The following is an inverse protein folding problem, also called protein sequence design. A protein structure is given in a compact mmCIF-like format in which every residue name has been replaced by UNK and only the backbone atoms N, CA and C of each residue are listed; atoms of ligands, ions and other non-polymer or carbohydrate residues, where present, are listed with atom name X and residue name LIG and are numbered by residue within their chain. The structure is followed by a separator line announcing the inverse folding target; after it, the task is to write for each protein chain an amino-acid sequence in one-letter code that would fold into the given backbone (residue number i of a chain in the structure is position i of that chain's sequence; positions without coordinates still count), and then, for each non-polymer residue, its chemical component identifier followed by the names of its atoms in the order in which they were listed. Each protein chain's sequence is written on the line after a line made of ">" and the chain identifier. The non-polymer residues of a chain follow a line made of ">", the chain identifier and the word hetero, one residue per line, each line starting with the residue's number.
data_IF_832801631029
#
_entry.id   IF_832801631029
#
_cell.length_a   1.000
_cell.length_b   1.000
_cell.length_c   1.000
_cell.angle_alpha   90.00
_cell.angle_beta   90.00
_cell.angle_gamma   90.00
#
_symmetry.space_group_name_H-M   'P 1'
#
loop_
_entity.id
_entity.type
_entity.pdbx_description
1 polymer ?
#
# COMPACT_ATOMS: atom_id res chain seq x y z
N UNK A 1 2.87 79.41 28.01
CA UNK A 1 4.19 79.23 26.84
C UNK A 1 4.34 77.59 27.07
N UNK A 2 4.00 77.28 25.74
CA UNK A 2 4.40 75.96 24.99
C UNK A 2 4.64 74.72 25.72
N UNK A 3 4.20 73.80 25.73
CA UNK A 3 3.66 72.67 24.81
C UNK A 3 4.68 71.37 24.68
N UNK A 4 4.64 70.40 24.67
CA UNK A 4 5.66 69.18 24.18
C UNK A 4 5.40 68.32 24.49
N UNK A 5 3.93 67.19 24.30
CA UNK A 5 4.08 65.96 24.40
C UNK A 5 4.63 65.46 23.08
N UNK A 6 5.48 64.70 23.60
CA UNK A 6 6.25 63.61 22.20
C UNK A 6 5.66 62.31 22.73
N UNK A 7 4.93 61.75 21.86
CA UNK A 7 4.62 60.26 21.77
C UNK A 7 5.70 59.78 20.56
N UNK A 8 6.73 58.76 21.44
CA UNK A 8 7.16 58.15 20.91
C UNK A 8 6.39 56.87 20.52
N UNK A 9 5.94 56.72 18.68
CA UNK A 9 5.26 55.61 18.00
C UNK A 9 6.42 54.99 17.61
N UNK A 10 7.22 54.05 18.11
CA UNK A 10 8.20 53.09 16.95
C UNK A 10 7.25 52.03 16.78
N UNK A 11 7.28 52.33 15.22
CA UNK A 11 7.01 51.31 14.13
C UNK A 11 7.38 50.13 14.55
N UNK A 12 6.22 48.92 13.78
CA UNK A 12 6.75 47.41 13.70
C UNK A 12 7.81 47.02 13.37
N UNK A 13 8.30 46.39 13.64
CA UNK A 13 9.31 45.14 13.09
C UNK A 13 8.65 44.18 13.05
N UNK A 14 7.72 43.88 11.70
CA UNK A 14 7.09 42.38 11.38
C UNK A 14 8.70 41.84 10.92
N UNK A 15 9.24 40.93 11.69
CA UNK A 15 9.85 39.55 11.25
C UNK A 15 9.72 38.64 10.13
N UNK A 16 9.05 39.31 9.14
CA UNK A 16 9.08 38.48 8.22
C UNK A 16 9.88 37.40 8.21
N UNK A 17 9.85 36.28 8.58
CA UNK A 17 10.75 35.40 8.58
C UNK A 17 10.66 34.84 7.49
N UNK A 18 11.58 35.36 6.50
CA UNK A 18 11.61 34.82 5.02
C UNK A 18 12.46 33.56 4.93
N UNK A 19 11.63 32.38 5.54
CA UNK A 19 12.39 31.38 5.27
C UNK A 19 11.64 31.10 4.01
N UNK A 20 13.07 31.11 3.71
CA UNK A 20 13.33 30.58 2.17
C UNK A 20 12.40 29.70 1.28
N UNK A 21 11.58 29.32 0.85
CA UNK A 21 10.28 28.45 0.46
C UNK A 21 11.18 27.50 -0.37
N UNK A 22 12.33 27.34 0.12
CA UNK A 22 12.64 25.43 -1.04
C UNK A 22 12.25 24.18 -0.36
N UNK A 23 11.66 24.24 0.88
CA UNK A 23 11.17 22.34 1.24
C UNK A 23 9.90 22.49 0.38
N UNK A 24 9.13 22.84 -0.56
CA UNK A 24 8.35 22.36 -1.52
C UNK A 24 8.45 21.01 -2.26
N UNK A 25 9.97 20.75 -2.82
CA UNK A 25 9.75 19.57 -3.62
C UNK A 25 10.63 18.46 -2.98
N UNK A 26 11.19 18.28 -1.83
CA UNK A 26 11.78 17.99 -0.94
C UNK A 26 11.62 16.31 -0.10
N UNK A 27 10.27 16.68 0.51
CA UNK A 27 9.66 15.51 1.47
C UNK A 27 9.30 14.48 0.84
N UNK A 28 9.00 13.93 -0.23
CA UNK A 28 8.54 13.00 -0.87
C UNK A 28 10.08 11.92 -1.29
N UNK A 29 10.82 12.74 -1.47
CA UNK A 29 12.24 12.30 -2.12
C UNK A 29 13.29 12.12 -0.87
N UNK A 30 12.98 12.55 0.60
CA UNK A 30 13.43 12.52 1.50
C UNK A 30 13.06 11.28 2.33
N UNK A 31 11.97 11.16 2.11
CA UNK A 31 10.91 9.92 2.38
C UNK A 31 11.25 8.59 1.99
N UNK A 32 11.19 9.12 0.38
CA UNK A 32 11.71 7.70 -0.22
C UNK A 32 13.15 7.69 0.34
N UNK A 33 14.11 8.44 0.20
CA UNK A 33 15.84 7.89 1.27
C UNK A 33 15.23 7.08 1.99
N UNK A 34 14.44 7.25 3.34
CA UNK A 34 14.53 7.22 4.44
C UNK A 34 14.14 5.68 4.18
N UNK A 35 13.14 5.50 3.53
CA UNK A 35 12.21 4.31 3.32
C UNK A 35 13.72 2.99 2.47
N UNK A 36 14.13 3.59 1.63
CA UNK A 36 15.53 2.70 1.05
C UNK A 36 16.45 2.13 2.68
N UNK A 37 16.60 3.07 3.37
CA UNK A 37 17.06 2.91 4.51
C UNK A 37 16.69 2.02 5.88
N UNK A 38 15.50 1.85 5.33
CA UNK A 38 14.29 0.80 6.47
C UNK A 38 14.19 1.90 7.39
N UNK A 39 14.41 3.53 7.56
CA UNK A 39 14.31 4.25 8.59
C UNK A 39 12.73 4.39 8.25
N UNK A 40 11.60 3.38 8.91
CA UNK A 40 10.57 3.98 8.32
C UNK A 40 9.80 4.82 9.29
N UNK A 41 10.13 4.94 10.36
CA UNK A 41 9.41 6.22 11.21
C UNK A 41 10.17 7.74 10.72
N UNK A 42 11.57 7.98 9.86
CA UNK A 42 11.72 9.16 9.61
C UNK A 42 11.00 9.32 8.28
N UNK A 43 11.05 7.90 7.39
CA UNK A 43 10.06 8.28 6.32
C UNK A 43 8.34 8.52 6.32
N UNK A 44 8.10 7.75 7.44
CA UNK A 44 6.74 8.47 7.51
C UNK A 44 6.45 9.94 8.31
N UNK A 45 7.25 10.49 8.81
CA UNK A 45 7.51 11.84 9.11
C UNK A 45 7.18 12.81 7.70
N UNK A 46 8.18 12.33 6.83
CA UNK A 46 8.63 13.54 5.52
C UNK A 46 7.34 13.10 4.37
N UNK A 47 6.90 11.50 4.27
CA UNK A 47 6.34 11.43 3.49
C UNK A 47 4.11 12.35 4.32
N UNK A 48 4.04 12.23 5.57
CA UNK A 48 3.18 12.83 6.67
C UNK A 48 3.15 14.81 6.20
N UNK A 49 4.41 15.33 6.10
CA UNK A 49 4.54 16.16 5.76
C UNK A 49 4.00 17.07 4.18
N UNK A 50 4.65 15.35 3.11
CA UNK A 50 4.04 16.11 1.73
C UNK A 50 2.33 15.80 1.71
N UNK A 51 2.01 14.77 2.67
CA UNK A 51 0.30 15.09 2.33
C UNK A 51 -0.35 16.11 3.27
N UNK A 52 0.46 16.81 4.37
CA UNK A 52 -0.04 18.07 5.46
C UNK A 52 -0.13 19.49 4.45
N UNK A 53 1.19 19.40 3.37
CA UNK A 53 0.98 20.37 2.24
C UNK A 53 0.87 20.63 0.84
N UNK A 54 -0.21 19.34 1.37
CA UNK A 54 -1.08 18.65 0.06
C UNK A 54 -0.09 18.75 -1.59
N UNK A 55 1.02 18.33 -1.32
CA UNK A 55 2.09 17.87 -2.38
C UNK A 55 2.07 16.64 -2.72
N UNK A 56 2.38 16.01 -4.39
CA UNK A 56 2.66 14.72 -4.55
C UNK A 56 1.51 13.99 -4.11
N UNK A 57 0.45 13.72 -4.02
CA UNK A 57 -0.35 13.60 -2.83
C UNK A 57 -0.01 12.14 -3.20
N UNK A 58 -0.42 11.25 -4.04
CA UNK A 58 -0.38 9.97 -4.80
C UNK A 58 0.83 9.25 -4.53
N UNK A 59 2.30 10.04 -4.72
CA UNK A 59 3.19 9.80 -3.90
C UNK A 59 3.58 8.91 -2.74
N UNK A 60 3.16 10.59 -1.60
CA UNK A 60 3.23 10.71 -0.48
C UNK A 60 2.33 9.53 0.33
N UNK A 61 1.22 9.32 -0.10
CA UNK A 61 0.10 8.57 0.21
C UNK A 61 0.83 6.72 0.15
N UNK A 62 2.00 6.82 -1.22
CA UNK A 62 2.16 5.81 -1.57
C UNK A 62 3.28 5.20 -0.26
N UNK A 63 3.99 5.84 -0.66
CA UNK A 63 5.38 6.16 0.59
C UNK A 63 4.67 5.75 2.22
N UNK A 64 3.54 6.71 2.78
CA UNK A 64 3.22 6.31 3.87
C UNK A 64 2.62 4.42 4.27
N UNK A 65 2.06 4.33 2.98
CA UNK A 65 1.39 2.84 2.84
C UNK A 65 2.21 1.92 3.11
N UNK A 66 3.23 1.84 2.48
CA UNK A 66 5.09 1.31 2.01
C UNK A 66 5.68 1.43 3.63
N UNK A 67 5.42 2.41 4.50
CA UNK A 67 6.35 2.49 5.56
C UNK A 67 5.02 1.95 6.60
N UNK A 68 3.62 1.72 6.56
CA UNK A 68 3.13 0.99 7.29
C UNK A 68 3.10 -0.44 7.13
N UNK A 69 3.04 -1.03 5.65
CA UNK A 69 3.26 -2.33 5.39
C UNK A 69 4.06 -3.05 6.35
N UNK A 70 5.21 -2.26 5.84
CA UNK A 70 6.88 -3.03 6.48
C UNK A 70 6.82 -2.94 8.08
N UNK A 71 5.93 -2.20 8.67
CA UNK A 71 5.63 -2.22 10.21
C UNK A 71 4.32 -3.00 10.53
N UNK A 72 3.92 -4.16 9.31
CA UNK A 72 2.92 -4.97 9.63
C UNK A 72 1.85 -4.15 10.22
N UNK A 73 1.59 -2.69 9.92
CA UNK A 73 0.57 -2.07 10.30
C UNK A 73 -0.80 -1.96 9.48
N UNK A 74 -1.16 -3.50 9.37
CA UNK A 74 -2.26 -3.66 7.87
C UNK A 74 -2.89 -2.59 7.39
N UNK A 75 -3.98 -2.10 8.81
CA UNK A 75 -5.13 -1.37 8.58
C UNK A 75 -4.34 -0.03 7.82
N UNK A 76 -3.43 0.42 8.55
CA UNK A 76 -2.61 1.68 8.36
C UNK A 76 -2.47 1.78 6.45
N UNK A 77 -1.65 0.67 6.38
CA UNK A 77 -0.60 0.21 4.60
C UNK A 77 -1.84 0.32 3.77
N UNK A 78 -3.58 -0.21 4.00
CA UNK A 78 -4.55 -0.83 2.87
C UNK A 78 -5.53 1.23 2.94
N UNK A 79 -5.76 1.77 4.05
CA UNK A 79 -6.29 2.85 3.94
C UNK A 79 -5.46 4.09 3.30
N UNK A 80 -3.90 4.15 3.45
CA UNK A 80 -2.86 5.02 3.05
C UNK A 80 -2.90 4.28 1.15
N UNK A 81 -2.59 3.27 1.11
CA UNK A 81 -2.33 2.63 -0.25
C UNK A 81 -3.36 2.96 -0.91
N UNK A 82 -4.64 2.98 -1.11
CA UNK A 82 -5.91 2.91 -1.28
C UNK A 82 -6.03 4.48 -1.62
N UNK A 83 -5.95 5.65 -0.47
CA UNK A 83 -5.56 7.02 -0.93
C UNK A 83 -4.96 7.13 -2.28
N UNK A 84 -3.33 6.51 -1.92
CA UNK A 84 -2.63 6.47 -2.92
C UNK A 84 -2.90 6.39 -4.87
N UNK A 85 -3.80 5.47 -4.57
CA UNK A 85 -4.71 5.11 -5.89
C UNK A 85 -5.22 6.53 -6.44
N UNK A 86 -6.34 6.69 -5.05
CA UNK A 86 -7.13 7.78 -5.72
C UNK A 86 -6.44 9.09 -5.81
N UNK A 87 -5.25 9.08 -5.45
CA UNK A 87 -4.71 10.52 -6.16
C UNK A 87 -3.97 10.20 -6.97
N UNK A 88 -3.71 9.21 -7.48
CA UNK A 88 -3.50 9.10 -9.48
C UNK A 88 -1.96 8.92 -8.85
N UNK A 89 -1.34 7.58 -8.19
CA UNK A 89 -0.33 6.91 -8.06
C UNK A 89 0.02 6.25 -9.03
N UNK A 90 0.68 5.92 -9.71
CA UNK A 90 0.81 4.83 -10.57
C UNK A 90 0.65 3.51 -10.15
N UNK A 91 -0.56 2.69 -10.58
CA UNK A 91 -0.89 1.46 -10.72
C UNK A 91 0.18 0.18 -11.07
N UNK A 92 0.97 0.00 -9.55
CA UNK A 92 1.46 -1.58 -10.63
C UNK A 92 1.25 -2.61 -9.61
N UNK A 93 1.87 -3.48 -10.29
CA UNK A 93 1.46 -4.94 -9.73
C UNK A 93 1.88 -5.32 -8.08
N UNK A 94 2.79 -4.46 -7.65
CA UNK A 94 3.64 -4.72 -6.33
C UNK A 94 2.47 -3.81 -5.73
N UNK A 95 2.39 -2.66 -5.69
CA UNK A 95 1.22 -2.22 -4.72
C UNK A 95 0.20 -2.88 -4.93
N UNK A 96 -0.60 -3.23 -5.93
CA UNK A 96 -1.93 -3.97 -5.74
C UNK A 96 -1.55 -5.40 -4.90
N UNK A 97 -0.73 -6.12 -4.94
CA UNK A 97 -0.42 -7.16 -4.52
C UNK A 97 -0.16 -6.62 -2.89
N UNK A 98 0.52 -5.71 -2.54
CA UNK A 98 0.72 -5.15 -1.27
C UNK A 98 -0.70 -4.69 -0.34
N UNK A 99 -1.60 -4.58 -1.03
CA UNK A 99 -2.75 -4.09 -1.03
C UNK A 99 -3.45 -5.57 -0.95
N UNK A 100 -3.65 -6.25 -1.50
CA UNK A 100 -4.41 -7.71 -1.33
C UNK A 100 -3.94 -8.44 -0.36
N UNK A 101 -2.50 -8.46 0.16
CA UNK A 101 -1.66 -9.10 1.31
C UNK A 101 -2.35 -8.26 2.47
N UNK A 102 -2.42 -6.98 2.52
CA UNK A 102 -3.17 -6.58 3.64
C UNK A 102 -4.25 -7.28 3.99
N UNK A 103 -5.35 -6.76 2.66
CA UNK A 103 -6.49 -7.87 3.54
C UNK A 103 -6.86 -9.06 3.68
N UNK A 104 -5.67 -9.85 2.86
CA UNK A 104 -5.43 -11.23 3.63
C UNK A 104 -5.57 -11.09 5.13
N UNK A 105 -4.30 -10.21 6.10
CA UNK A 105 -3.93 -10.16 7.23
C UNK A 105 -5.39 -9.80 7.86
N UNK A 106 -6.14 -8.86 7.53
CA UNK A 106 -7.70 -8.43 7.73
C UNK A 106 -8.44 -9.01 7.96
N UNK A 107 -8.28 -10.15 7.43
CA UNK A 107 -9.66 -11.30 6.98
C UNK A 107 -10.59 -10.58 6.04
N UNK A 108 -10.32 -9.91 4.89
CA UNK A 108 -11.45 -9.26 3.85
C UNK A 108 -11.03 -10.17 2.66
N UNK A 109 -10.99 -11.14 2.73
CA UNK A 109 -10.85 -11.93 1.26
C UNK A 109 -11.18 -11.21 -0.15
N UNK A 110 -12.29 -11.06 -0.20
CA UNK A 110 -12.93 -10.68 -1.39
C UNK A 110 -12.46 -9.05 -2.01
N UNK A 111 -12.25 -8.44 -0.78
CA UNK A 111 -10.90 -7.47 -1.99
C UNK A 111 -9.69 -7.91 -1.86
N UNK A 112 -9.24 -8.77 -1.10
CA UNK A 112 -7.46 -9.66 -1.57
C UNK A 112 -7.79 -9.86 -2.94
N UNK A 113 -9.03 -10.56 -3.57
CA UNK A 113 -9.35 -11.49 -4.31
C UNK A 113 -9.35 -10.45 -5.32
N UNK A 114 -9.89 -8.89 -5.34
CA UNK A 114 -9.79 -8.06 -6.47
C UNK A 114 -8.06 -7.41 -6.78
N UNK A 115 -7.81 -7.40 -5.91
CA UNK A 115 -6.52 -6.69 -5.90
C UNK A 115 -5.60 -7.84 -6.41
N UNK A 116 -5.37 -8.94 -6.23
CA UNK A 116 -4.67 -10.03 -6.98
C UNK A 116 -5.22 -10.13 -8.32
N UNK A 117 -6.35 -10.28 -8.72
CA UNK A 117 -7.22 -10.48 -9.91
C UNK A 117 -6.71 -9.31 -10.97
N UNK A 118 -6.82 -8.02 -10.46
CA UNK A 118 -6.33 -6.77 -10.91
C UNK A 118 -4.81 -6.69 -11.74
N UNK A 119 -4.08 -6.99 -10.19
CA UNK A 119 -2.96 -6.47 -10.30
C UNK A 119 -2.25 -7.65 -11.13
N UNK A 120 -2.56 -8.83 -11.44
CA UNK A 120 -1.91 -9.84 -12.30
C UNK A 120 -2.21 -9.54 -13.75
N UNK A 121 -3.42 -8.79 -13.84
CA UNK A 121 -3.42 -8.14 -15.59
C UNK A 121 -2.98 -6.99 -16.23
N UNK A 122 -2.00 -6.26 -15.11
CA UNK A 122 -0.92 -5.04 -15.57
C UNK A 122 0.07 -5.59 -16.72
N UNK A 123 0.74 -4.65 -16.67
CA UNK A 123 1.43 -4.94 -17.86
C UNK A 123 2.94 -5.00 -17.28
N UNK A 124 4.00 -5.66 -17.75
CA UNK A 124 5.11 -5.88 -17.55
C UNK A 124 5.41 -6.51 -16.02
N UNK A 125 4.19 -7.04 -15.25
CA UNK A 125 4.64 -8.21 -13.87
C UNK A 125 5.46 -9.11 -14.76
N UNK A 126 7.14 -9.21 -13.40
CA UNK A 126 7.55 -9.95 -13.50
C UNK A 126 7.07 -11.75 -12.88
N UNK A 127 7.85 -12.55 -13.59
CA UNK A 127 7.44 -13.77 -13.68
C UNK A 127 7.36 -14.46 -11.98
N UNK A 128 7.90 -14.38 -11.19
CA UNK A 128 8.28 -14.62 -9.50
C UNK A 128 6.67 -13.63 -9.30
N UNK A 129 6.49 -12.41 -9.10
CA UNK A 129 5.79 -11.41 -8.96
C UNK A 129 3.91 -11.87 -9.57
N UNK A 130 4.13 -12.14 -10.40
CA UNK A 130 2.91 -13.35 -10.65
C UNK A 130 3.06 -14.71 -10.09
N UNK A 131 3.40 -15.16 -10.31
CA UNK A 131 3.60 -16.64 -9.16
C UNK A 131 3.41 -16.34 -7.86
N UNK A 132 4.00 -15.25 -7.22
CA UNK A 132 3.67 -15.24 -5.84
C UNK A 132 2.02 -14.71 -5.89
N UNK A 133 1.90 -13.33 -6.62
CA UNK A 133 -0.06 -13.19 -6.86
C UNK A 133 -1.11 -14.21 -7.26
N UNK A 134 -0.74 -15.37 -7.96
CA UNK A 134 -1.15 -16.39 -8.40
C UNK A 134 -1.47 -17.45 -7.29
N UNK A 135 -0.86 -17.70 -6.64
CA UNK A 135 -1.02 -18.32 -4.67
C UNK A 135 -1.69 -18.35 -3.72
N UNK A 136 -1.31 -16.04 -3.92
CA UNK A 136 -2.10 -15.69 -2.93
C UNK A 136 -3.57 -15.32 -3.44
N UNK A 137 -3.70 -15.51 -4.71
CA UNK A 137 -5.07 -15.50 -4.88
C UNK A 137 -5.45 -16.79 -4.48
N UNK A 138 -5.06 -18.10 -4.81
CA UNK A 138 -6.13 -19.42 -4.24
C UNK A 138 -6.07 -18.50 -2.66
N UNK A 139 -5.52 -18.48 -1.68
CA UNK A 139 -5.20 -18.36 -0.30
C UNK A 139 -6.60 -17.36 0.01
N UNK A 140 -6.51 -16.41 -0.89
CA UNK A 140 -7.66 -15.32 -1.10
C UNK A 140 -9.19 -16.14 -1.15
N UNK A 141 -9.28 -16.74 -2.10
CA UNK A 141 -10.64 -18.02 -2.70
C UNK A 141 -11.37 -18.35 -1.50
N UNK A 142 -9.68 -19.27 -0.67
CA UNK A 142 -9.98 -20.23 0.23
C UNK A 142 -10.24 -19.18 1.50
N UNK A 143 -9.83 -18.33 1.85
CA UNK A 143 -10.31 -17.60 2.91
C UNK A 143 -11.85 -16.99 2.75
N UNK A 144 -12.32 -16.44 1.38
CA UNK A 144 -13.76 -16.26 1.18
C UNK A 144 -14.62 -17.80 0.72
N UNK A 145 -13.96 -18.61 1.18
CA UNK A 145 -15.03 -20.07 1.52
C UNK A 145 -15.57 -20.53 -0.30
N UNK A 146 -14.81 -19.77 -1.19
CA UNK A 146 -15.25 -20.16 -2.23
C UNK A 146 -13.85 -21.33 -2.63
N UNK A 147 -14.48 -22.33 -2.66
CA UNK A 147 -13.48 -23.65 -2.71
C UNK A 147 -13.26 -23.81 -3.89
N UNK A 148 -13.98 -23.50 -5.38
CA UNK A 148 -14.56 -23.94 -6.05
C UNK A 148 -13.44 -23.26 -7.22
N UNK A 149 -13.45 -21.86 -6.64
CA UNK A 149 -12.52 -20.86 -7.88
C UNK A 149 -11.47 -21.35 -6.83
N UNK A 150 -10.85 -21.20 -5.79
CA UNK A 150 -9.39 -21.58 -5.13
C UNK A 150 -8.96 -22.65 -6.30
N UNK A 151 -9.66 -23.83 -6.16
CA UNK A 151 -9.52 -25.31 -7.02
C UNK A 151 -9.06 -24.38 -8.51
N UNK A 152 -9.54 -24.15 -8.92
CA UNK A 152 -9.60 -23.26 -10.49
C UNK A 152 -8.60 -22.99 -10.49
N UNK A 153 -7.42 -22.08 -9.76
CA UNK A 153 -6.77 -21.19 -9.64
C UNK A 153 -5.67 -22.11 -9.54
N UNK A 154 -5.59 -22.59 -8.84
CA UNK A 154 -4.83 -23.31 -8.03
C UNK A 154 -4.39 -24.50 -9.07
N UNK A 155 -5.18 -25.06 -9.88
CA UNK A 155 -4.84 -25.93 -11.25
C UNK A 155 -4.55 -25.42 -12.18
N UNK A 156 -4.47 -23.84 -12.63
CA UNK A 156 -3.66 -22.81 -12.92
C UNK A 156 -2.73 -22.54 -12.68
N UNK A 157 -2.21 -22.47 -11.37
CA UNK A 157 -1.11 -22.70 -10.63
C UNK A 157 -0.20 -24.07 -11.22
N UNK A 158 -0.39 -24.94 -10.67
CA UNK A 158 -0.12 -26.09 -10.77
C UNK A 158 0.66 -26.56 -11.93
N UNK A 159 -0.23 -26.11 -13.42
CA UNK A 159 0.29 -26.08 -14.46
C UNK A 159 1.61 -25.42 -14.49
N UNK A 160 2.09 -24.74 -14.57
CA UNK A 160 2.93 -23.65 -14.35
C UNK A 160 4.07 -23.98 -13.41
N UNK A 161 3.59 -24.78 -12.25
CA UNK A 161 4.54 -24.91 -11.47
C UNK A 161 4.32 -26.36 -11.11
N UNK A 162 4.27 -27.18 -11.63
CA UNK A 162 3.84 -28.81 -11.00
C UNK A 162 4.58 -29.39 -9.96
N UNK A 163 6.05 -28.98 -9.73
CA UNK A 163 6.89 -29.81 -8.64
C UNK A 163 6.48 -28.69 -7.23
N UNK A 164 5.68 -27.94 -6.72
CA UNK A 164 5.24 -27.26 -5.86
C UNK A 164 4.31 -27.69 -4.88
N UNK A 165 5.54 -28.55 -3.90
CA UNK A 165 4.84 -29.36 -2.50
C UNK A 165 3.48 -28.84 -2.50
N UNK A 166 3.82 -27.44 -1.59
CA UNK A 166 3.02 -26.32 -1.02
C UNK A 166 1.15 -26.41 -1.47
N UNK A 167 1.74 -26.38 -2.73
CA UNK A 167 0.31 -26.06 -3.95
C UNK A 167 0.04 -27.78 -4.16
N UNK A 168 0.71 -28.64 -4.00
CA UNK A 168 -0.06 -30.18 -4.11
C UNK A 168 -0.83 -30.29 -3.21
N UNK A 169 -0.35 -30.13 -1.76
CA UNK A 169 -0.95 -30.37 -0.43
C UNK A 169 -2.37 -29.83 -0.69
N UNK A 170 -2.24 -28.23 -0.40
CA UNK A 170 -3.12 -27.03 -0.92
C UNK A 170 -4.31 -28.11 -2.00
N UNK A 171 -4.16 -28.64 -2.97
CA UNK A 171 -4.91 -29.23 -4.22
C UNK A 171 -5.46 -30.34 -3.15
N UNK A 172 -4.81 -31.50 -2.68
CA UNK A 172 -5.18 -32.21 -1.46
C UNK A 172 -6.54 -31.77 -0.74
N UNK A 173 -6.40 -30.63 0.21
CA UNK A 173 -7.20 -29.68 0.79
C UNK A 173 -8.36 -29.98 0.78
N UNK A 174 -8.22 -28.67 -0.81
CA UNK A 174 -9.38 -28.75 -1.28
C UNK A 174 -10.27 -29.46 -1.80
N UNK A 175 -9.93 -30.43 -2.68
CA UNK A 175 -10.57 -31.35 -3.05
C UNK A 175 -11.60 -31.96 -1.82
N UNK A 176 -10.92 -32.00 -0.85
CA UNK A 176 -11.99 -33.01 0.34
C UNK A 176 -12.88 -32.24 0.68
N UNK A 177 -12.36 -30.49 1.19
CA UNK A 177 -13.96 -29.85 1.58
C UNK A 177 -15.13 -29.67 0.07
N UNK A 178 -14.28 -29.64 -0.94
CA UNK A 178 -15.83 -29.93 -1.79
C UNK A 178 -16.75 -30.97 -2.08
N UNK A 179 -15.67 -32.02 -1.88
CA UNK A 179 -16.11 -33.33 -1.70
C UNK A 179 -17.09 -33.70 -0.48
N UNK A 180 -16.77 -32.81 0.64
CA UNK A 180 -17.54 -32.76 1.67
C UNK A 180 -19.08 -32.02 1.62
N UNK A 181 -19.07 -30.77 1.31
CA UNK A 181 -19.63 -30.07 0.59
C UNK A 181 -20.86 -29.87 -0.05
N UNK A 182 -20.66 -31.38 -1.39
CA UNK A 182 -21.43 -31.89 -1.66
C UNK A 182 -22.50 -32.70 -1.32
N UNK A 183 -22.23 -33.23 -0.41
CA UNK A 183 -22.67 -34.11 0.79
C UNK A 183 -23.62 -33.91 1.81
N UNK A 184 -24.03 -32.25 1.65
CA UNK A 184 -25.11 -32.04 2.55
C UNK A 184 -25.95 -30.88 1.59
#
# INVERSE_FOLDING_TARGET
>A
MTAGRKKKVIIGILVALCMTVTGCAGSVKKGTKYLEEKDYKNAEVEFQDAVDKKKNLGEAYRGLGLCYWEQKKYEKAEKALEKALKNGTEETATLYNILGICDLELDKPEKAVYYFENGQELSGVGKELLKEMAYNLVVAYEKAGDYQSAKEKLDSYLKANPDDKKALKEQEFLNTQISEGDQQ
#
